data_IF_197035602181
#
_entry.id   IF_197035602181
#
_cell.length_a   1.000
_cell.length_b   1.000
_cell.length_c   1.000
_cell.angle_alpha   90.00
_cell.angle_beta   90.00
_cell.angle_gamma   90.00
#
_symmetry.space_group_name_H-M   'P 1'
#
loop_
_entity.id
_entity.type
_entity.pdbx_description
1 polymer ?
#
# COMPACT_ATOMS: atom_id res chain seq x y z
N UNK A 1 58.08 -4.32 6.45
CA UNK A 1 56.96 -4.28 5.40
C UNK A 1 56.24 -5.06 5.97
N UNK A 2 54.99 -4.64 6.74
CA UNK A 2 53.82 -5.61 7.49
C UNK A 2 52.58 -5.51 6.38
N UNK A 3 52.48 -6.65 5.74
CA UNK A 3 51.06 -6.65 5.22
C UNK A 3 49.79 -6.51 5.80
N UNK A 4 49.07 -6.13 6.38
CA UNK A 4 47.84 -5.57 6.85
C UNK A 4 46.97 -6.35 5.83
N UNK A 5 46.86 -7.93 6.75
CA UNK A 5 45.80 -8.68 5.68
C UNK A 5 44.66 -8.74 6.67
N UNK A 6 43.55 -7.41 5.65
CA UNK A 6 42.10 -7.03 6.13
C UNK A 6 41.72 -8.66 5.83
N UNK A 7 41.02 -9.14 7.15
CA UNK A 7 40.25 -10.10 7.22
C UNK A 7 38.81 -9.57 7.19
N UNK A 8 38.05 -9.43 6.13
CA UNK A 8 36.76 -9.87 5.56
C UNK A 8 35.79 -10.11 6.43
N UNK A 9 35.24 -9.96 7.67
CA UNK A 9 34.57 -10.34 8.45
C UNK A 9 33.51 -11.24 7.73
N UNK A 10 33.10 -12.35 7.27
CA UNK A 10 32.29 -12.73 6.38
C UNK A 10 31.13 -13.10 7.48
N UNK A 11 30.22 -12.09 7.94
CA UNK A 11 28.96 -12.42 8.38
C UNK A 11 28.30 -13.11 7.68
N UNK A 12 27.94 -14.37 8.25
CA UNK A 12 27.37 -15.60 7.91
C UNK A 12 25.44 -14.74 8.05
N UNK A 13 25.53 -14.44 6.23
CA UNK A 13 23.87 -13.52 5.94
C UNK A 13 22.76 -14.76 6.31
N UNK A 14 21.81 -14.43 7.21
CA UNK A 14 20.35 -15.04 6.90
C UNK A 14 19.32 -14.66 5.97
N UNK A 15 18.49 -15.58 5.71
CA UNK A 15 17.73 -15.96 4.63
C UNK A 15 16.36 -14.60 4.92
N UNK A 16 16.24 -13.22 4.33
CA UNK A 16 14.80 -12.83 4.32
C UNK A 16 13.90 -12.91 3.21
N UNK A 17 12.60 -12.80 3.49
CA UNK A 17 11.81 -12.56 2.44
C UNK A 17 11.59 -11.14 2.22
N UNK A 18 11.92 -10.65 0.07
CA UNK A 18 11.51 -9.77 0.00
C UNK A 18 9.69 -9.05 0.33
N UNK A 19 9.70 -8.24 0.45
CA UNK A 19 9.10 -7.08 0.97
C UNK A 19 7.59 -7.21 -0.53
N UNK A 20 8.22 -7.07 -1.56
CA UNK A 20 7.87 -6.73 -2.78
C UNK A 20 7.64 -8.12 -3.42
N UNK A 21 8.16 -8.98 -3.99
CA UNK A 21 7.92 -10.05 -4.59
C UNK A 21 7.75 -11.53 -3.66
N UNK A 22 8.28 -11.47 -2.17
CA UNK A 22 8.08 -12.29 -1.34
C UNK A 22 8.94 -13.45 -1.58
N UNK A 23 10.48 -13.56 -2.52
CA UNK A 23 11.48 -14.10 -2.60
C UNK A 23 12.31 -14.47 -1.33
N UNK A 24 12.61 -15.27 -1.66
CA UNK A 24 13.77 -15.66 -0.20
C UNK A 24 14.94 -15.14 -0.38
N UNK A 25 15.95 -14.07 0.13
CA UNK A 25 17.10 -13.48 -0.41
C UNK A 25 17.89 -13.44 0.31
N UNK A 26 19.31 -13.36 0.30
CA UNK A 26 20.50 -13.22 1.31
C UNK A 26 19.99 -11.71 1.84
N UNK A 27 20.42 -11.61 3.07
CA UNK A 27 20.31 -10.11 4.24
C UNK A 27 21.51 -9.47 3.44
N UNK A 28 22.84 -9.95 3.53
CA UNK A 28 23.74 -9.72 2.60
C UNK A 28 24.18 -8.98 1.15
N UNK A 29 23.47 -9.24 0.41
CA UNK A 29 23.05 -8.73 -0.82
C UNK A 29 21.34 -7.92 -1.23
N UNK A 30 20.91 -8.40 -0.20
CA UNK A 30 19.96 -7.75 -0.01
C UNK A 30 19.78 -5.72 0.02
N UNK A 31 18.58 -5.23 -1.02
CA UNK A 31 19.04 -3.56 -0.67
C UNK A 31 17.90 -3.72 0.84
N UNK A 32 18.58 -2.74 1.89
CA UNK A 32 18.10 -3.05 3.22
C UNK A 32 17.56 -1.29 3.33
N UNK A 33 16.52 -1.64 4.07
CA UNK A 33 15.85 -0.03 4.59
C UNK A 33 15.66 -0.54 6.03
N UNK A 34 15.97 0.30 7.09
CA UNK A 34 15.28 0.68 8.40
C UNK A 34 14.51 1.30 8.22
N UNK A 35 13.51 0.99 8.87
CA UNK A 35 12.41 1.50 9.26
C UNK A 35 11.89 1.82 10.82
N UNK A 36 12.32 2.82 11.69
CA UNK A 36 11.98 2.59 13.17
C UNK A 36 12.83 1.52 13.84
N UNK A 37 12.69 0.55 14.29
CA UNK A 37 13.55 -0.44 14.78
C UNK A 37 13.42 -1.79 13.87
N UNK A 38 13.03 -1.78 12.76
CA UNK A 38 12.74 -3.33 12.16
C UNK A 38 13.84 -2.63 10.22
N UNK A 39 14.02 -4.33 10.02
CA UNK A 39 14.86 -3.76 9.13
C UNK A 39 13.51 -4.81 7.96
N UNK A 40 13.82 -3.89 6.14
CA UNK A 40 12.70 -4.37 5.44
C UNK A 40 14.06 -4.47 4.47
N UNK A 41 13.93 -5.87 3.85
CA UNK A 41 14.60 -6.30 2.72
C UNK A 41 13.82 -6.62 1.03
N UNK A 42 14.51 -5.78 0.15
CA UNK A 42 14.16 -6.04 -0.73
C UNK A 42 15.01 -6.78 -1.89
N UNK A 43 14.55 -7.37 -3.43
CA UNK A 43 15.81 -7.79 -4.00
C UNK A 43 16.81 -6.74 -4.60
N UNK A 44 16.25 -5.57 -4.63
CA UNK A 44 16.68 -4.69 -5.21
C UNK A 44 16.23 -3.20 -4.72
N UNK A 45 16.90 -2.01 -5.52
CA UNK A 45 16.11 -0.55 -5.00
C UNK A 45 14.92 -0.29 -5.81
N UNK A 46 14.75 -0.93 -6.83
CA UNK A 46 13.78 -0.70 -7.85
C UNK A 46 12.34 -1.12 -7.33
N UNK A 47 12.35 -2.01 -6.69
CA UNK A 47 11.41 -2.70 -6.12
C UNK A 47 10.55 -2.08 -4.89
N UNK A 48 12.04 -1.51 -4.01
CA UNK A 48 11.15 -0.51 -3.00
C UNK A 48 10.79 0.86 -3.32
N UNK A 49 11.70 1.19 -4.69
CA UNK A 49 10.90 2.48 -5.29
C UNK A 49 9.67 2.35 -5.55
N UNK A 50 9.20 1.37 -6.56
CA UNK A 50 7.76 1.00 -6.92
C UNK A 50 6.81 0.79 -5.64
N UNK A 51 7.17 0.38 -3.97
CA UNK A 51 6.38 0.09 -3.39
C UNK A 51 6.28 1.24 -2.77
N UNK A 52 7.06 2.16 -2.34
CA UNK A 52 7.21 3.59 -1.98
C UNK A 52 5.96 4.69 -2.46
N UNK A 53 6.86 4.69 -3.68
CA UNK A 53 6.00 5.51 -4.62
C UNK A 53 4.52 5.11 -4.61
N UNK A 54 3.83 3.90 -4.89
CA UNK A 54 2.50 3.11 -4.22
C UNK A 54 1.91 4.13 -3.36
N UNK A 55 2.64 3.66 -2.09
CA UNK A 55 2.54 4.30 -0.65
C UNK A 55 2.36 5.92 -0.60
N UNK A 56 3.29 6.49 -1.12
CA UNK A 56 3.05 7.61 -0.90
C UNK A 56 2.06 8.12 -1.76
N UNK A 57 1.76 7.96 -2.76
CA UNK A 57 0.61 8.35 -3.80
C UNK A 57 -0.60 8.30 -3.03
N UNK A 58 -0.95 7.15 -2.16
CA UNK A 58 -1.90 7.02 -1.46
C UNK A 58 -1.70 7.78 -0.21
N UNK A 59 -1.20 7.83 0.81
CA UNK A 59 -0.85 9.33 1.56
C UNK A 59 -1.26 10.55 1.28
N UNK A 60 -0.59 10.91 -0.09
CA UNK A 60 -0.56 12.35 -0.45
C UNK A 60 -2.56 11.85 -1.19
N UNK A 61 -3.22 11.42 -1.68
CA UNK A 61 -4.36 10.83 -1.51
C UNK A 61 -5.45 11.55 -0.35
N UNK A 62 -4.67 10.68 0.80
CA UNK A 62 -5.38 11.24 2.11
C UNK A 62 -5.18 12.28 2.89
N UNK A 63 -4.42 13.12 2.43
CA UNK A 63 -4.01 14.46 2.41
C UNK A 63 -4.40 15.13 1.90
N UNK A 64 -4.95 15.04 0.78
CA UNK A 64 -5.60 16.41 -0.03
C UNK A 64 -7.65 15.89 0.76
N UNK A 65 -7.46 14.80 0.90
CA UNK A 65 -8.86 14.27 1.52
C UNK A 65 -9.09 15.17 3.05
N UNK A 66 -8.42 15.41 3.27
CA UNK A 66 -8.02 15.94 4.88
C UNK A 66 -8.34 17.61 4.95
N UNK A 67 -7.23 17.93 3.79
CA UNK A 67 -7.62 19.27 3.18
C UNK A 67 -8.51 19.54 3.30
N UNK A 68 -9.92 18.65 2.01
CA UNK A 68 -10.65 19.11 1.66
C UNK A 68 -11.92 19.09 3.03
N UNK A 69 -11.72 18.46 3.69
CA UNK A 69 -12.82 18.64 4.74
C UNK A 69 -12.21 19.14 6.17
N UNK A 70 -11.18 20.06 5.80
CA UNK A 70 -10.51 20.70 7.16
C UNK A 70 -9.97 20.31 8.26
N UNK A 71 -10.10 18.85 8.17
CA UNK A 71 -9.61 17.76 9.15
C UNK A 71 -9.42 16.70 9.16
N UNK A 72 -8.50 15.86 9.91
CA UNK A 72 -7.88 14.31 9.92
C UNK A 72 -9.04 13.45 10.34
N UNK A 73 -9.57 12.95 9.19
CA UNK A 73 -10.84 12.09 9.48
C UNK A 73 -10.30 10.45 9.51
N UNK A 74 -10.61 9.78 11.00
CA UNK A 74 -10.43 9.25 11.70
C UNK A 74 -11.77 7.51 11.49
N UNK A 75 -12.58 8.00 10.90
CA UNK A 75 -13.68 7.03 10.31
C UNK A 75 -13.12 5.63 9.21
N UNK A 76 -13.64 4.56 9.91
CA UNK A 76 -13.02 3.58 8.76
C UNK A 76 -14.00 3.77 7.44
N UNK A 77 -14.72 4.26 7.65
CA UNK A 77 -15.91 3.87 6.65
C UNK A 77 -14.95 4.86 5.00
N UNK A 78 -13.99 6.02 5.67
CA UNK A 78 -13.74 6.52 4.58
C UNK A 78 -12.95 5.62 3.83
N UNK A 79 -11.63 5.24 4.44
CA UNK A 79 -10.67 4.11 4.08
C UNK A 79 -11.32 2.93 3.43
N UNK A 80 -12.27 2.62 3.74
CA UNK A 80 -13.44 1.20 2.95
C UNK A 80 -13.77 1.77 1.49
N UNK A 81 -14.14 3.09 1.64
CA UNK A 81 -14.79 3.26 0.29
C UNK A 81 -13.78 4.20 -0.69
N UNK A 82 -12.80 4.63 -0.27
CA UNK A 82 -11.43 5.31 -0.38
C UNK A 82 -10.75 3.90 -1.50
N UNK A 83 -10.54 3.15 -0.86
CA UNK A 83 -9.81 1.70 -1.20
C UNK A 83 -10.99 0.91 -2.39
N UNK A 84 -11.98 1.05 -1.86
CA UNK A 84 -13.17 0.27 -2.96
C UNK A 84 -13.15 1.37 -4.36
N UNK A 85 -12.81 2.29 -3.73
CA UNK A 85 -13.02 3.24 -5.54
C UNK A 85 -11.38 3.09 -6.11
N UNK A 86 -10.38 3.09 -5.08
CA UNK A 86 -8.67 2.76 -5.93
C UNK A 86 -8.62 1.16 -6.62
N UNK A 87 -9.20 0.17 -6.12
CA UNK A 87 -9.38 -0.93 -6.68
C UNK A 87 -10.44 -0.92 -8.28
N UNK A 88 -10.84 0.24 -8.55
CA UNK A 88 -11.73 0.59 -9.48
C UNK A 88 -10.48 1.79 -10.71
N UNK A 89 -10.25 2.34 -10.26
CA UNK A 89 -10.56 3.86 -10.47
C UNK A 89 -8.29 4.25 -10.78
N UNK A 90 -8.22 3.11 -9.44
CA UNK A 90 -6.36 3.15 -9.09
C UNK A 90 -6.59 5.06 -8.25
N UNK A 91 -5.15 5.03 -7.22
CA UNK A 91 -5.01 5.92 -6.40
C UNK A 91 -4.62 6.99 -7.63
N UNK A 92 -3.61 7.07 -8.19
CA UNK A 92 -3.39 7.85 -9.16
C UNK A 92 -4.42 9.16 -9.97
N UNK A 93 -4.86 8.25 -10.49
CA UNK A 93 -6.45 9.14 -10.70
C UNK A 93 -7.37 10.06 -10.12
N UNK A 94 -7.42 9.28 -8.74
CA UNK A 94 -8.62 9.60 -7.33
C UNK A 94 -7.19 10.51 -6.83
N UNK A 95 -6.15 10.94 -6.95
CA UNK A 95 -4.90 11.96 -6.69
C UNK A 95 -5.46 13.02 -7.23
N UNK A 96 -5.08 12.89 -8.69
CA UNK A 96 -5.08 13.70 -9.95
C UNK A 96 -6.25 14.37 -9.97
N UNK A 97 -7.49 14.08 -9.63
CA UNK A 97 -8.82 14.78 -9.70
C UNK A 97 -9.06 15.49 -8.48
N UNK A 98 -8.71 14.84 -7.30
CA UNK A 98 -8.78 15.49 -6.09
C UNK A 98 -7.71 16.61 -5.78
N UNK A 99 -6.72 16.95 -6.59
CA UNK A 99 -5.95 17.72 -6.63
C UNK A 99 -6.34 19.13 -7.27
N UNK A 100 -7.12 18.77 -8.66
CA UNK A 100 -7.55 20.16 -9.46
C UNK A 100 -9.07 20.02 -9.13
N UNK A 101 -9.52 19.64 -8.01
CA UNK A 101 -11.11 20.08 -7.69
C UNK A 101 -10.99 20.24 -6.29
N UNK A 102 -9.77 20.01 -5.37
CA UNK A 102 -9.60 20.57 -4.14
C UNK A 102 -10.60 21.75 -3.56
N UNK A 103 -10.14 23.52 -4.25
CA UNK A 103 -11.10 24.07 -4.03
C UNK A 103 -12.60 23.64 -3.84
N UNK A 104 -13.51 23.41 -5.13
CA UNK A 104 -14.49 23.19 -5.43
C UNK A 104 -15.66 21.95 -4.28
N UNK A 105 -14.70 20.95 -4.00
CA UNK A 105 -14.89 20.14 -3.03
C UNK A 105 -15.12 20.16 -1.77
N UNK A 106 -13.74 21.39 -1.29
CA UNK A 106 -13.81 22.15 -0.06
C UNK A 106 -14.97 23.03 0.12
N UNK A 107 -15.15 23.85 -0.63
CA UNK A 107 -16.51 24.57 -0.20
C UNK A 107 -17.86 23.73 -0.74
N UNK A 108 -17.92 22.48 -1.46
CA UNK A 108 -19.10 21.81 -1.54
C UNK A 108 -19.32 21.07 0.11
N UNK A 109 -18.20 20.64 0.63
CA UNK A 109 -18.25 19.75 1.62
C UNK A 109 -18.51 20.80 2.85
N UNK A 110 -17.95 22.38 3.30
CA UNK A 110 -17.84 23.42 3.92
C UNK A 110 -19.70 24.11 3.76
N UNK A 111 -20.15 24.52 2.80
CA UNK A 111 -21.18 24.80 2.54
C UNK A 111 -23.07 24.31 2.46
N UNK A 112 -22.53 22.77 2.91
CA UNK A 112 -23.30 21.60 3.24
C UNK A 112 -23.36 21.05 4.83
N UNK A 113 -24.50 21.03 5.84
CA UNK A 113 -25.01 20.98 6.80
C UNK A 113 -25.12 18.94 6.61
N UNK A 114 -24.58 18.76 7.52
CA UNK A 114 -24.53 17.07 7.78
C UNK A 114 -24.78 16.49 9.01
N UNK A 115 -25.94 15.63 9.28
CA UNK A 115 -26.18 15.04 9.84
C UNK A 115 -25.25 14.28 10.91
N UNK A 116 -24.19 13.97 10.26
CA UNK A 116 -23.51 13.01 10.66
C UNK A 116 -21.80 12.82 9.95
N UNK A 117 -21.17 12.77 10.75
CA UNK A 117 -19.48 12.47 9.62
C UNK A 117 -20.11 11.15 8.92
N UNK A 118 -20.69 10.04 9.24
CA UNK A 118 -21.02 8.68 8.22
C UNK A 118 -21.82 9.78 7.10
N UNK A 119 -22.70 10.35 7.21
CA UNK A 119 -23.70 10.67 6.29
C UNK A 119 -22.45 11.93 5.53
N UNK A 120 -21.58 12.65 5.62
CA UNK A 120 -20.66 13.49 5.06
C UNK A 120 -19.40 12.67 4.38
N UNK A 121 -19.03 11.77 4.66
CA UNK A 121 -18.23 10.78 4.12
C UNK A 121 -19.13 9.85 2.95
N UNK A 122 -20.39 9.38 3.23
CA UNK A 122 -21.12 8.54 2.15
C UNK A 122 -20.74 10.02 0.67
N UNK A 123 -21.50 11.03 1.18
CA UNK A 123 -21.81 12.29 0.31
C UNK A 123 -20.61 12.51 -0.39
N UNK A 124 -19.41 12.33 0.31
CA UNK A 124 -18.18 12.79 -0.69
C UNK A 124 -17.71 11.68 -1.64
N UNK A 125 -18.06 10.10 -0.79
CA UNK A 125 -17.92 9.17 -1.92
C UNK A 125 -18.25 9.34 -2.82
N UNK A 126 -20.09 9.69 -2.47
CA UNK A 126 -20.74 9.49 -3.71
C UNK A 126 -20.58 10.40 -5.00
N UNK A 127 -19.76 11.36 -5.05
CA UNK A 127 -19.52 13.11 -5.60
C UNK A 127 -18.08 12.04 -6.44
N UNK A 128 -17.68 11.86 -5.73
CA UNK A 128 -16.19 10.92 -6.58
C UNK A 128 -16.38 9.66 -7.07
N UNK A 129 -17.41 8.47 -6.98
CA UNK A 129 -17.65 7.68 -8.09
C UNK A 129 -18.72 8.34 -9.17
N UNK A 130 -19.30 9.51 -8.72
CA UNK A 130 -19.75 10.02 -10.34
C UNK A 130 -18.63 10.64 -11.30
N UNK A 131 -17.92 11.48 -10.35
CA UNK A 131 -16.64 12.09 -11.30
C UNK A 131 -15.81 11.58 -11.77
N UNK A 132 -15.23 10.52 -11.06
CA UNK A 132 -14.18 9.53 -11.45
C UNK A 132 -14.58 8.97 -12.31
N UNK A 133 -15.68 8.62 -13.17
CA UNK A 133 -16.51 8.15 -14.28
C UNK A 133 -16.13 8.93 -15.66
N UNK A 134 -16.13 9.92 -15.80
CA UNK A 134 -15.97 11.07 -16.57
C UNK A 134 -14.88 11.67 -16.56
N UNK A 135 -13.92 11.68 -15.35
CA UNK A 135 -12.74 12.07 -15.32
C UNK A 135 -11.80 11.20 -16.40
N UNK A 136 -10.98 12.45 -17.62
CA UNK A 136 -9.91 11.92 -18.73
C UNK A 136 -8.80 11.66 -17.54
N UNK A 137 -8.17 11.20 -16.81
CA UNK A 137 -7.19 10.69 -16.75
C UNK A 137 -5.75 10.45 -18.03
N UNK A 138 -4.75 11.09 -18.18
CA UNK A 138 -3.89 10.71 -19.18
C UNK A 138 -2.67 10.44 -17.98
N UNK A 139 -2.38 9.49 -17.78
CA UNK A 139 -1.50 8.48 -17.23
C UNK A 139 -0.36 9.37 -18.21
N UNK A 140 0.81 10.14 -17.62
CA UNK A 140 1.99 10.53 -17.81
C UNK A 140 2.59 9.25 -17.51
N UNK A 141 2.82 8.56 -18.96
CA UNK A 141 3.96 7.76 -19.27
C UNK A 141 5.05 8.04 -18.94
N UNK A 142 6.00 7.92 -17.83
CA UNK A 142 7.43 8.39 -17.84
C UNK A 142 7.68 7.24 -18.57
N UNK A 143 8.29 7.00 -19.98
CA UNK A 143 9.50 6.18 -20.79
C UNK A 143 10.34 5.53 -19.94
N UNK A 144 9.85 4.68 -19.44
CA UNK A 144 10.74 3.67 -18.98
C UNK A 144 10.21 2.67 -19.53
N UNK A 145 11.57 1.73 -20.44
CA UNK A 145 11.50 0.95 -21.10
C UNK A 145 10.83 -0.29 -20.68
N UNK A 146 9.57 -1.09 -20.90
CA UNK A 146 8.87 -2.07 -20.42
C UNK A 146 9.94 -3.01 -20.17
N UNK A 147 9.98 -3.81 -18.89
CA UNK A 147 10.32 -4.83 -18.99
C UNK A 147 9.12 -5.59 -18.82
N UNK A 148 8.42 -6.00 -19.47
CA UNK A 148 7.56 -7.61 -19.21
C UNK A 148 7.46 -8.25 -18.31
N UNK A 149 7.04 -7.80 -16.82
CA UNK A 149 7.22 -9.18 -15.66
C UNK A 149 6.17 -9.33 -15.79
N UNK A 150 6.10 -10.65 -16.50
CA UNK A 150 5.02 -11.59 -16.16
C UNK A 150 4.73 -12.01 -14.33
N UNK A 151 3.93 -11.37 -13.94
CA UNK A 151 4.24 -11.42 -12.41
C UNK A 151 2.83 -12.26 -12.12
N UNK A 152 2.98 -13.44 -11.53
CA UNK A 152 2.19 -14.46 -10.85
C UNK A 152 1.60 -13.92 -9.82
N UNK A 153 0.13 -14.09 -10.10
CA UNK A 153 -1.14 -13.57 -8.91
C UNK A 153 -0.38 -14.43 -7.97
N UNK A 154 -0.13 -13.79 -6.64
CA UNK A 154 -0.08 -14.32 -5.48
C UNK A 154 -0.81 -14.42 -4.69
N UNK A 155 -2.06 -15.43 -5.12
CA UNK A 155 -3.15 -15.58 -4.37
C UNK A 155 -2.97 -16.01 -2.75
N UNK A 156 -2.37 -14.54 -1.85
CA UNK A 156 -2.52 -15.10 -0.42
C UNK A 156 -3.75 -15.69 -0.03
N UNK A 157 -4.08 -16.81 0.27
CA UNK A 157 -4.77 -17.72 1.11
C UNK A 157 -4.32 -17.74 2.38
N UNK A 158 -4.71 -16.50 3.15
CA UNK A 158 -5.04 -16.69 4.56
C UNK A 158 -5.28 -18.08 5.49
N UNK A 159 -4.41 -18.77 5.72
CA UNK A 159 -5.10 -20.00 6.79
C UNK A 159 -5.72 -18.99 7.69
N UNK A 160 -6.88 -19.63 8.32
CA UNK A 160 -7.48 -19.08 9.40
C UNK A 160 -6.68 -20.31 10.48
N UNK A 161 -6.10 -19.26 11.43
CA UNK A 161 -5.61 -20.25 12.48
C UNK A 161 -6.50 -21.27 13.29
N UNK A 162 -7.54 -20.96 13.32
CA UNK A 162 -9.06 -21.89 13.78
C UNK A 162 -8.91 -23.34 12.92
N UNK A 163 -8.26 -23.46 11.78
CA UNK A 163 -8.37 -24.66 11.15
C UNK A 163 -7.04 -25.96 11.19
N UNK A 164 -5.95 -25.06 11.40
CA UNK A 164 -4.79 -25.89 12.47
C UNK A 164 -5.39 -26.56 13.77
N UNK A 165 -6.21 -25.73 14.65
CA UNK A 165 -6.60 -25.83 15.83
C UNK A 165 -7.61 -27.57 15.82
N UNK A 166 -8.02 -27.10 15.08
CA UNK A 166 -9.24 -28.61 14.43
C UNK A 166 -8.57 -29.68 13.87
N UNK A 167 -7.63 -30.10 13.40
CA UNK A 167 -6.68 -30.85 12.55
C UNK A 167 -5.73 -31.46 14.11
N UNK A 168 -5.24 -30.76 14.49
CA UNK A 168 -4.90 -31.00 15.80
C UNK A 168 -5.69 -31.76 16.85
N UNK A 169 -6.58 -31.58 17.12
CA UNK A 169 -7.42 -32.47 17.76
C UNK A 169 -8.23 -33.45 17.38
N UNK A 170 -8.11 -33.71 16.43
CA UNK A 170 -8.77 -35.09 15.67
C UNK A 170 -7.49 -36.08 15.73
N UNK A 171 -6.25 -35.76 15.52
CA UNK A 171 -4.79 -36.40 15.01
C UNK A 171 -4.71 -37.39 17.17
N UNK A 172 -5.34 -36.33 18.23
CA UNK A 172 -4.96 -36.63 19.43
C UNK A 172 -5.98 -37.49 19.60
N UNK A 173 -6.93 -38.09 19.55
CA UNK A 173 -8.12 -38.68 19.51
C UNK A 173 -8.35 -40.12 19.21
N UNK A 174 -7.19 -40.31 18.62
CA UNK A 174 -7.29 -42.13 17.99
C UNK A 174 -6.34 -42.85 19.26
N UNK A 175 -5.69 -42.12 20.07
CA UNK A 175 -4.46 -43.39 21.31
C UNK A 175 -5.21 -43.33 22.55
N UNK A 176 -6.23 -44.17 22.49
CA UNK A 176 -6.88 -44.30 23.53
C UNK A 176 -7.24 -45.83 23.62
#
# INVERSE_FOLDING_TARGET
>A
MTTLTIMKEMSMGYKAKCKYCGKSIDTNSAYKIVVGKTNRYYCNEEEYNIIHKAQQIKDDTYNLIYGIFGRKITNTILYKEINELSDIYSFEKIEAYLSQNTKYLSNLMQNKSFQSEYAQIRYFAAILKNSLSDFKYEKKEKINKEVEIDMPLCTFKRKSGRKALIEFEEEVGEEV
#
